data_IF_080462600606
#
_entry.id   IF_080462600606
#
_cell.length_a   1.000
_cell.length_b   1.000
_cell.length_c   1.000
_cell.angle_alpha   90.00
_cell.angle_beta   90.00
_cell.angle_gamma   90.00
#
_symmetry.space_group_name_H-M   'P 1'
#
loop_
_entity.id
_entity.type
_entity.pdbx_description
1 polymer ?
#
# COMPACT_ATOMS: atom_id res chain seq x y z
N UNK A 1 -19.65 -16.89 -11.46
CA UNK A 1 -20.86 -15.93 -10.47
C UNK A 1 -20.34 -15.83 -9.22
N UNK A 2 -19.29 -16.81 -8.39
CA UNK A 2 -18.48 -17.26 -7.32
C UNK A 2 -17.30 -16.40 -6.84
N UNK A 3 -16.97 -16.12 -8.04
CA UNK A 3 -15.87 -14.77 -7.95
C UNK A 3 -16.09 -13.19 -7.06
N UNK A 4 -17.27 -12.75 -7.26
CA UNK A 4 -17.66 -11.57 -6.60
C UNK A 4 -17.55 -11.20 -5.19
N UNK A 5 -17.73 -12.34 -4.38
CA UNK A 5 -17.33 -12.11 -2.85
C UNK A 5 -16.32 -12.55 -2.10
N UNK A 6 -15.02 -12.86 -3.29
CA UNK A 6 -13.94 -12.79 -2.55
C UNK A 6 -13.41 -11.94 -2.47
N UNK A 7 -13.55 -10.74 -3.32
CA UNK A 7 -12.69 -9.52 -3.51
C UNK A 7 -12.76 -8.56 -2.38
N UNK A 8 -13.83 -8.57 -1.84
CA UNK A 8 -15.03 -8.03 -1.07
C UNK A 8 -14.18 -7.99 0.41
N UNK A 9 -13.34 -9.84 0.30
CA UNK A 9 -12.83 -9.99 1.70
C UNK A 9 -11.75 -9.67 1.66
N UNK A 10 -10.34 -9.03 1.12
CA UNK A 10 -9.24 -8.45 1.39
C UNK A 10 -9.36 -7.22 2.08
N UNK A 11 -9.89 -6.62 1.70
CA UNK A 11 -10.32 -5.15 2.27
C UNK A 11 -10.34 -4.62 3.61
N UNK A 12 -10.15 -5.55 4.49
CA UNK A 12 -11.23 -5.13 5.89
C UNK A 12 -9.24 -5.15 6.51
N UNK A 13 -8.24 -5.53 6.16
CA UNK A 13 -7.15 -6.12 6.97
C UNK A 13 -5.93 -5.29 7.13
N UNK A 14 -5.91 -4.15 6.28
CA UNK A 14 -4.74 -3.33 6.09
C UNK A 14 -4.77 -2.03 6.51
N UNK A 15 -6.08 -1.47 7.06
CA UNK A 15 -6.69 -0.39 7.44
C UNK A 15 -6.57 -0.07 8.98
N UNK A 16 -6.33 -1.69 9.95
CA UNK A 16 -5.64 -1.43 11.37
C UNK A 16 -4.38 -1.18 11.68
N UNK A 17 -3.69 -1.23 10.75
CA UNK A 17 -2.11 -1.25 10.83
C UNK A 17 -1.76 0.32 10.86
N UNK A 18 -2.66 1.30 10.35
CA UNK A 18 -2.01 2.16 10.65
C UNK A 18 -2.95 3.28 11.91
N UNK A 19 -3.91 2.77 12.06
CA UNK A 19 -4.67 3.91 12.64
C UNK A 19 -4.97 3.29 14.28
N UNK A 20 -3.79 2.61 15.00
CA UNK A 20 -4.33 2.70 16.47
C UNK A 20 -3.47 3.14 17.24
N UNK A 21 -4.24 4.81 17.25
CA UNK A 21 -3.76 5.95 18.51
C UNK A 21 -4.19 5.99 19.48
N UNK A 22 -4.88 5.05 20.43
CA UNK A 22 -4.94 4.86 21.95
C UNK A 22 -4.48 3.84 22.66
N UNK A 23 -3.83 4.32 23.82
CA UNK A 23 -3.03 3.12 24.64
C UNK A 23 -4.10 2.48 25.14
N UNK A 24 -4.27 1.25 24.47
CA UNK A 24 -5.55 0.24 25.00
C UNK A 24 -4.58 -0.67 25.10
N UNK A 25 -4.65 -1.74 26.18
CA UNK A 25 -4.34 -2.95 26.54
C UNK A 25 -3.93 -3.69 25.18
N UNK A 26 -2.71 -4.20 25.24
CA UNK A 26 -2.18 -4.72 23.91
C UNK A 26 -3.38 -6.41 23.94
N UNK A 27 -4.22 -6.63 23.10
CA UNK A 27 -4.29 -7.73 23.30
C UNK A 27 -3.49 -8.98 22.95
N UNK A 28 -3.55 -9.96 23.38
CA UNK A 28 -3.10 -11.42 22.91
C UNK A 28 -2.83 -11.63 21.38
N UNK A 29 -2.30 -11.46 20.70
CA UNK A 29 -2.26 -12.04 19.39
C UNK A 29 -2.25 -13.54 19.23
N UNK A 30 -3.24 -14.13 18.39
CA UNK A 30 -2.84 -15.45 18.39
C UNK A 30 -1.90 -15.86 17.55
N UNK A 31 -0.46 -16.62 18.21
CA UNK A 31 0.70 -17.06 17.93
C UNK A 31 0.32 -18.07 16.57
N UNK A 32 -0.82 -18.96 16.81
CA UNK A 32 -1.37 -19.45 15.63
C UNK A 32 -1.23 -19.27 14.50
N UNK A 33 -1.56 -17.90 14.01
CA UNK A 33 -1.63 -16.99 12.86
C UNK A 33 0.00 -16.90 12.17
N UNK A 34 0.87 -16.53 13.49
CA UNK A 34 2.69 -16.46 13.05
C UNK A 34 2.78 -17.94 11.95
N UNK A 35 2.70 -18.79 12.78
CA UNK A 35 3.29 -20.31 12.43
C UNK A 35 3.16 -20.45 10.98
N UNK A 36 2.43 -19.99 10.36
CA UNK A 36 3.08 -20.11 8.79
C UNK A 36 3.31 -19.13 8.13
N UNK A 37 3.65 -18.34 8.24
CA UNK A 37 4.45 -17.04 7.44
C UNK A 37 5.64 -17.31 6.76
N UNK A 38 5.85 -17.32 5.53
CA UNK A 38 7.24 -17.15 5.02
C UNK A 38 7.58 -15.96 4.90
N UNK A 39 7.40 -14.81 5.87
CA UNK A 39 7.25 -13.56 5.86
C UNK A 39 8.56 -13.28 7.02
N UNK A 40 9.64 -12.42 7.24
CA UNK A 40 10.32 -12.39 8.25
C UNK A 40 10.42 -10.96 8.13
N UNK A 41 10.58 -10.37 9.72
CA UNK A 41 10.27 -8.86 9.61
C UNK A 41 11.52 -8.14 10.68
N UNK A 42 12.60 -7.42 10.01
CA UNK A 42 13.30 -6.88 10.94
C UNK A 42 13.40 -5.37 11.06
N UNK A 43 13.21 -5.10 12.34
CA UNK A 43 13.74 -3.50 12.70
C UNK A 43 15.27 -3.20 12.71
N UNK A 44 15.67 -2.88 11.96
CA UNK A 44 17.23 -2.39 11.95
C UNK A 44 17.62 -1.14 12.45
N UNK A 45 18.14 -1.34 13.35
CA UNK A 45 18.50 0.27 14.22
C UNK A 45 18.99 1.26 13.30
N UNK A 46 18.33 2.47 13.46
CA UNK A 46 18.93 3.55 12.87
C UNK A 46 20.78 3.52 12.90
N UNK A 47 20.94 3.64 12.08
CA UNK A 47 22.34 4.97 11.92
C UNK A 47 22.33 6.52 12.43
N UNK A 48 20.89 7.03 12.07
CA UNK A 48 20.88 8.26 12.44
C UNK A 48 20.22 8.45 13.54
N UNK A 49 20.22 9.76 14.84
CA UNK A 49 19.85 9.38 15.72
C UNK A 49 18.40 9.96 15.65
N UNK A 50 17.91 11.16 14.41
CA UNK A 50 16.86 11.96 14.13
C UNK A 50 15.85 10.38 13.69
N UNK A 51 16.30 9.39 13.95
CA UNK A 51 15.13 8.29 13.38
C UNK A 51 14.89 7.39 14.01
N UNK A 52 15.56 7.43 15.51
CA UNK A 52 15.06 6.74 16.88
C UNK A 52 13.55 6.19 17.04
N UNK A 53 13.26 8.20 17.10
CA UNK A 53 12.04 8.25 17.30
C UNK A 53 10.92 7.71 16.18
N UNK A 54 11.57 7.81 15.20
CA UNK A 54 10.52 6.92 13.79
C UNK A 54 10.70 5.26 14.43
N UNK A 55 11.62 4.51 15.04
CA UNK A 55 11.79 3.43 15.17
C UNK A 55 10.87 2.95 15.95
N UNK A 56 10.93 3.78 17.15
CA UNK A 56 10.06 4.09 18.27
C UNK A 56 8.76 3.94 17.85
N UNK A 57 8.06 4.68 17.45
CA UNK A 57 6.99 4.89 16.83
C UNK A 57 6.34 3.69 15.87
N UNK A 58 7.12 3.16 14.96
CA UNK A 58 6.74 2.25 14.30
C UNK A 58 6.75 0.59 15.02
N UNK A 59 7.77 0.43 15.64
CA UNK A 59 7.64 -0.67 16.75
C UNK A 59 6.82 -0.21 17.82
N UNK A 60 6.32 0.55 18.33
CA UNK A 60 4.94 0.84 19.50
C UNK A 60 3.69 0.39 18.83
N UNK A 61 3.54 0.94 17.60
CA UNK A 61 2.24 0.50 16.68
C UNK A 61 2.54 -0.94 16.13
N UNK A 62 3.48 -1.44 16.20
CA UNK A 62 3.89 -2.83 15.39
C UNK A 62 3.39 -3.41 13.88
N UNK A 63 4.20 -1.94 13.30
CA UNK A 63 3.27 -1.99 11.83
C UNK A 63 4.31 -3.07 11.02
N UNK A 64 5.25 -3.54 11.40
CA UNK A 64 5.41 -4.73 10.49
C UNK A 64 5.21 -6.12 10.91
N UNK A 65 5.31 -6.36 12.15
CA UNK A 65 3.83 -7.73 12.54
C UNK A 65 2.60 -7.51 12.40
N UNK A 66 1.72 -6.34 12.07
CA UNK A 66 0.80 -6.01 11.30
C UNK A 66 0.56 -6.84 9.85
N UNK A 67 1.89 -6.23 9.45
CA UNK A 67 1.90 -6.26 7.42
C UNK A 67 2.47 -7.73 7.76
N UNK A 68 3.22 -8.61 8.53
CA UNK A 68 3.39 -10.22 8.26
C UNK A 68 2.13 -10.85 8.72
N UNK A 69 1.33 -10.56 9.45
CA UNK A 69 -0.22 -10.81 9.81
C UNK A 69 -0.71 -11.27 8.59
N UNK A 70 -1.01 -9.71 8.24
CA UNK A 70 -1.51 -9.63 6.73
C UNK A 70 -0.93 -10.82 5.63
N UNK A 71 -0.01 -10.71 5.72
CA UNK A 71 0.73 -11.23 4.01
C UNK A 71 0.34 -12.44 4.79
N UNK A 72 0.32 -13.38 5.79
CA UNK A 72 0.23 -14.97 6.83
C UNK A 72 -0.19 -15.87 5.52
N UNK A 73 -1.69 -15.08 5.07
CA UNK A 73 -2.29 -16.07 3.82
C UNK A 73 -1.38 -16.22 2.66
N UNK A 74 -0.16 -16.00 2.14
CA UNK A 74 0.20 -15.90 0.87
C UNK A 74 1.31 -17.15 1.26
N UNK A 75 1.19 -17.91 0.33
CA UNK A 75 1.87 -19.42 0.09
C UNK A 75 2.67 -19.31 -0.59
N UNK A 76 4.09 -18.62 0.28
CA UNK A 76 5.41 -18.19 -0.31
C UNK A 76 6.41 -18.94 -1.06
N UNK A 77 7.33 -19.78 -1.97
CA UNK A 77 7.63 -20.93 -1.77
C UNK A 77 9.23 -20.70 -1.68
N UNK A 78 9.33 -19.68 -0.93
CA UNK A 78 10.39 -18.59 -0.31
C UNK A 78 10.42 -17.86 0.28
N UNK A 79 11.23 -17.81 1.88
CA UNK A 79 11.33 -16.34 2.74
C UNK A 79 11.00 -15.05 2.46
N UNK A 80 10.56 -14.26 1.87
CA UNK A 80 10.02 -12.93 1.98
C UNK A 80 10.47 -12.22 3.38
N UNK A 81 11.80 -11.31 3.12
CA UNK A 81 12.20 -10.45 4.16
C UNK A 81 11.27 -9.22 4.08
N UNK A 82 11.27 -8.54 5.08
CA UNK A 82 10.60 -7.29 5.52
C UNK A 82 11.56 -6.18 6.46
N UNK A 83 12.34 -5.40 5.96
CA UNK A 83 13.11 -4.82 6.90
C UNK A 83 12.48 -3.15 6.52
N UNK A 84 13.14 -2.73 7.62
CA UNK A 84 13.15 -1.13 8.21
C UNK A 84 14.43 -1.02 8.25
N UNK A 85 14.59 0.21 8.07
CA UNK A 85 16.43 0.39 7.74
C UNK A 85 17.00 2.18 7.64
N UNK A 86 18.07 2.53 7.89
CA UNK A 86 18.26 3.29 7.45
C UNK A 86 19.34 3.53 6.30
N UNK A 87 18.65 4.03 4.92
CA UNK A 87 19.44 3.79 3.33
C UNK A 87 20.14 4.98 3.39
N UNK A 88 20.22 6.09 4.00
CA UNK A 88 20.67 7.20 3.51
C UNK A 88 20.22 8.63 2.38
N UNK A 89 18.89 7.89 2.18
CA UNK A 89 17.73 8.74 1.01
C UNK A 89 16.74 8.18 1.54
N UNK A 90 15.53 9.34 1.22
CA UNK A 90 13.88 8.65 0.93
C UNK A 90 14.04 7.76 0.17
N UNK A 91 13.27 6.44 0.43
CA UNK A 91 13.56 5.65 -0.51
C UNK A 91 12.71 3.79 -0.02
N UNK A 92 11.95 3.16 -0.90
CA UNK A 92 12.26 2.26 -0.46
C UNK A 92 12.32 0.92 -1.35
N UNK A 93 12.97 -0.29 -1.54
CA UNK A 93 13.48 -0.81 -2.46
C UNK A 93 13.05 -2.55 -2.53
N UNK A 94 12.89 -3.23 -2.88
CA UNK A 94 13.07 -4.62 -3.07
C UNK A 94 14.40 -5.27 -3.90
N UNK A 95 15.13 -6.12 -3.11
CA UNK A 95 16.52 -6.45 -3.36
C UNK A 95 16.10 -8.25 -3.81
N UNK A 96 16.38 -8.32 -5.00
CA UNK A 96 15.96 -9.76 -5.57
C UNK A 96 17.03 -11.05 -5.06
N UNK A 97 18.12 -10.48 -4.79
CA UNK A 97 19.15 -11.87 -5.00
C UNK A 97 19.17 -11.57 -3.00
N UNK A 98 17.92 -11.02 -2.17
CA UNK A 98 18.12 -11.74 -0.72
C UNK A 98 16.43 -11.97 -0.59
N UNK A 99 15.91 -11.73 -1.84
CA UNK A 99 13.87 -11.64 -1.07
C UNK A 99 13.48 -10.87 -0.41
N UNK A 100 14.10 -9.43 -0.42
CA UNK A 100 13.90 -8.12 0.51
C UNK A 100 13.78 -7.33 0.27
N UNK A 101 12.68 -6.78 0.79
CA UNK A 101 11.64 -5.27 0.90
C UNK A 101 12.65 -4.71 2.44
N UNK A 102 13.04 -3.61 1.59
CA UNK A 102 13.82 -2.55 2.30
C UNK A 102 12.85 -1.77 2.22
N UNK A 103 12.56 -1.06 3.78
CA UNK A 103 11.86 0.44 3.66
C UNK A 103 12.62 1.33 4.48
N UNK A 104 12.28 2.44 4.22
CA UNK A 104 13.98 3.25 5.17
C UNK A 104 13.12 4.15 5.90
N UNK A 105 13.68 4.45 6.53
CA UNK A 105 13.61 5.46 7.84
C UNK A 105 13.22 6.61 7.19
N UNK A 106 13.96 7.08 6.05
CA UNK A 106 14.10 8.53 5.30
C UNK A 106 12.93 8.49 4.67
N UNK A 107 12.15 7.48 4.19
CA UNK A 107 10.77 7.34 3.14
C UNK A 107 10.06 7.46 4.09
N UNK A 108 9.86 7.04 5.62
CA UNK A 108 9.08 7.84 6.53
C UNK A 108 8.60 9.01 7.16
N UNK A 109 10.15 9.43 7.06
CA UNK A 109 10.21 10.80 7.65
C UNK A 109 9.93 11.73 6.42
N UNK A 110 10.14 11.39 5.17
CA UNK A 110 10.05 12.42 3.90
C UNK A 110 8.33 12.71 3.86
N UNK A 111 7.86 11.41 3.61
CA UNK A 111 6.40 11.48 3.88
C UNK A 111 5.50 12.37 4.90
N UNK A 112 6.20 12.02 6.13
CA UNK A 112 5.91 13.11 7.04
C UNK A 112 6.37 14.58 6.51
N UNK A 113 7.42 15.19 6.25
CA UNK A 113 7.74 16.28 5.45
C UNK A 113 7.19 16.99 4.49
N UNK A 114 6.52 16.18 3.34
CA UNK A 114 6.04 16.68 2.24
C UNK A 114 4.27 16.43 2.51
N UNK A 115 4.01 15.94 3.62
CA UNK A 115 2.61 15.87 4.45
C UNK A 115 2.14 17.24 4.78
N UNK A 116 0.82 17.38 4.27
CA UNK A 116 0.13 19.16 4.83
C UNK A 116 0.23 19.24 6.06
N UNK A 117 0.40 20.44 6.74
CA UNK A 117 0.07 21.19 7.86
C UNK A 117 -1.11 21.06 8.45
N UNK A 118 -1.16 21.87 9.50
CA UNK A 118 -2.94 21.96 9.87
C UNK A 118 -3.83 22.85 9.15
N UNK A 119 -3.44 23.74 8.03
CA UNK A 119 -4.30 24.58 7.22
C UNK A 119 -4.72 23.22 5.85
N UNK A 120 -5.77 23.33 5.76
CA UNK A 120 -6.18 21.99 4.60
C UNK A 120 -5.05 22.34 3.17
N UNK A 121 -4.93 21.36 3.24
CA UNK A 121 -3.68 21.41 1.73
C UNK A 121 -4.98 21.56 0.33
N UNK A 122 -4.42 21.62 -0.59
CA UNK A 122 -5.39 22.01 -1.92
C UNK A 122 -6.67 20.58 -2.27
N UNK A 123 -7.33 20.70 -2.35
CA UNK A 123 -8.20 19.14 -2.66
C UNK A 123 -8.57 18.37 -0.95
N UNK A 124 -8.64 18.65 -0.44
CA UNK A 124 -8.53 18.88 0.82
C UNK A 124 -7.62 17.05 1.76
N UNK A 125 -6.18 17.70 1.27
CA UNK A 125 -5.96 16.35 1.87
C UNK A 125 -5.18 16.21 3.03
N UNK A 126 -5.44 15.56 4.18
CA UNK A 126 -4.83 15.47 5.24
C UNK A 126 -3.26 15.15 5.72
N UNK A 127 -3.18 15.53 6.53
CA UNK A 127 -1.35 15.04 7.12
C UNK A 127 -1.51 13.49 7.62
N UNK A 128 -2.51 12.74 8.03
CA UNK A 128 -2.71 11.20 8.49
C UNK A 128 -2.36 10.51 6.93
N UNK A 129 -3.33 11.25 6.16
CA UNK A 129 -3.72 10.16 4.79
C UNK A 129 -2.44 10.03 3.72
N UNK A 130 -1.78 11.36 3.67
CA UNK A 130 -0.20 11.50 3.53
C UNK A 130 0.39 10.83 3.68
N UNK A 131 0.59 10.17 4.97
CA UNK A 131 1.49 9.77 5.55
C UNK A 131 1.47 8.13 5.78
N UNK A 132 0.17 7.99 6.10
CA UNK A 132 -0.12 6.28 5.84
C UNK A 132 -0.42 6.18 4.73
N UNK A 133 -1.07 6.58 3.35
CA UNK A 133 -1.22 6.14 1.84
C UNK A 133 -0.30 6.49 1.36
N UNK A 134 1.01 7.30 1.73
CA UNK A 134 2.40 7.27 1.01
C UNK A 134 3.44 6.28 1.21
N UNK A 135 2.98 5.47 2.90
CA UNK A 135 4.11 4.55 3.63
C UNK A 135 3.27 2.92 3.02
N UNK A 136 2.12 3.05 3.22
CA UNK A 136 1.45 1.88 2.47
C UNK A 136 1.65 1.77 1.00
N UNK A 137 1.64 2.68 0.20
CA UNK A 137 1.96 2.63 -1.28
C UNK A 137 3.16 1.90 -1.57
N UNK A 138 4.05 2.61 -0.76
CA UNK A 138 5.72 1.99 -1.19
C UNK A 138 5.91 0.47 -0.89
N UNK A 139 5.48 0.08 0.71
CA UNK A 139 5.23 -1.00 0.61
C UNK A 139 4.52 -2.10 -0.21
N UNK A 140 3.41 -1.93 -0.55
CA UNK A 140 2.92 -2.60 -1.97
C UNK A 140 3.50 -2.79 -2.87
N UNK A 141 4.20 -1.42 -3.34
CA UNK A 141 4.22 -1.18 -4.72
C UNK A 141 5.71 -2.34 -4.41
N UNK A 142 6.81 -2.08 -3.77
CA UNK A 142 7.75 -3.29 -3.26
C UNK A 142 7.64 -4.59 -3.23
N UNK A 143 6.03 -5.05 -2.55
CA UNK A 143 5.33 -6.42 -2.62
C UNK A 143 5.12 -6.71 -3.92
N UNK A 144 4.51 -5.58 -4.98
CA UNK A 144 4.63 -6.32 -6.03
C UNK A 144 5.91 -6.72 -6.94
N UNK A 145 7.29 -6.45 -6.94
CA UNK A 145 8.31 -6.70 -7.29
C UNK A 145 8.69 -8.16 -6.58
N UNK A 146 8.38 -8.39 -5.11
CA UNK A 146 8.81 -9.30 -4.54
C UNK A 146 7.31 -10.17 -5.30
N UNK A 147 6.19 -10.18 -5.28
CA UNK A 147 5.41 -11.19 -5.79
C UNK A 147 5.85 -11.68 -7.17
N UNK A 148 5.87 -10.74 -8.25
CA UNK A 148 6.48 -11.23 -9.55
C UNK A 148 8.02 -12.23 -9.54
N UNK A 149 8.63 -11.71 -8.90
CA UNK A 149 10.10 -12.54 -8.32
C UNK A 149 9.88 -13.66 -7.92
N UNK A 150 9.67 -14.12 -6.75
CA UNK A 150 9.44 -15.08 -5.87
C UNK A 150 8.41 -16.29 -6.60
N UNK A 151 7.08 -15.16 -7.02
CA UNK A 151 5.70 -16.62 -7.80
C UNK A 151 6.20 -16.44 -9.33
N UNK A 152 7.39 -16.21 -10.12
CA UNK A 152 7.75 -16.09 -11.29
C UNK A 152 6.59 -15.89 -11.86
N UNK A 153 5.82 -14.86 -11.34
CA UNK A 153 4.71 -13.79 -12.52
C UNK A 153 5.36 -12.99 -13.91
N UNK A 154 5.10 -13.51 -14.89
CA UNK A 154 5.28 -12.67 -16.18
C UNK A 154 4.83 -11.39 -16.36
N UNK A 155 5.60 -10.10 -16.58
CA UNK A 155 4.38 -9.03 -16.71
C UNK A 155 5.23 -8.74 -18.20
N UNK A 156 4.46 -8.20 -18.55
CA UNK A 156 4.21 -7.63 -19.99
C UNK A 156 4.72 -6.07 -19.64
N UNK A 157 5.74 -5.14 -20.41
CA UNK A 157 5.32 -4.30 -20.17
C UNK A 157 6.68 -3.52 -18.81
N UNK A 158 6.65 -2.36 -18.57
CA UNK A 158 7.33 -1.77 -17.57
C UNK A 158 6.61 -2.35 -16.01
N UNK A 159 7.72 -3.23 -15.16
CA UNK A 159 7.11 -4.11 -13.98
C UNK A 159 6.92 -2.81 -13.06
N UNK A 160 7.52 -1.89 -13.22
CA UNK A 160 7.12 -0.52 -12.20
C UNK A 160 5.64 -0.31 -12.17
N UNK A 161 5.01 0.18 -13.85
CA UNK A 161 3.92 0.07 -13.57
C UNK A 161 3.01 -0.97 -13.37
N UNK A 162 3.15 -2.02 -13.29
CA UNK A 162 2.75 -3.37 -12.81
C UNK A 162 2.66 -3.39 -11.19
N UNK A 163 3.41 -2.96 -11.06
CA UNK A 163 3.52 -2.87 -9.47
C UNK A 163 2.76 -1.67 -8.69
N UNK A 164 3.20 -0.65 -9.49
CA UNK A 164 1.88 0.26 -9.10
C UNK A 164 0.86 -0.09 -9.18
N UNK A 165 -0.07 -0.51 -9.95
CA UNK A 165 -1.67 -1.49 -10.60
C UNK A 165 -1.40 -2.45 -9.64
N UNK A 166 -0.59 -3.37 -8.92
CA UNK A 166 -0.63 -4.03 -8.02
C UNK A 166 -1.28 -3.00 -6.53
N UNK A 167 -0.06 -2.13 -6.42
CA UNK A 167 -0.73 -1.24 -4.88
C UNK A 167 -1.88 -0.51 -5.01
N UNK A 168 -1.95 0.20 -6.11
CA UNK A 168 -3.48 0.68 -6.00
C UNK A 168 -4.89 -0.66 -5.94
N UNK A 169 -4.62 -1.74 -6.53
CA UNK A 169 -5.60 -2.50 -6.59
C UNK A 169 -5.33 -3.35 -5.26
N UNK A 170 -4.57 -3.61 -4.37
CA UNK A 170 -4.56 -4.17 -2.74
C UNK A 170 -5.23 -3.00 -2.28
N UNK A 171 -4.81 -1.84 -2.15
CA UNK A 171 -5.43 -0.37 -1.25
C UNK A 171 -6.80 -0.97 -1.97
N UNK A 172 -7.47 -0.97 -2.68
CA UNK A 172 -9.04 -0.87 -3.01
C UNK A 172 -9.96 -2.14 -2.11
N UNK A 173 -8.78 -3.13 -1.75
CA UNK A 173 -9.42 -4.29 -0.91
C UNK A 173 -9.83 -3.78 0.21
N UNK A 174 -9.17 -2.42 0.88
CA UNK A 174 -9.86 -2.42 2.35
C UNK A 174 -11.00 -2.02 2.68
N UNK A 175 -12.04 -1.87 1.64
CA UNK A 175 -13.42 -1.27 1.96
C UNK A 175 -13.12 0.50 1.52
N UNK A 176 -14.44 0.94 0.96
CA UNK A 176 -14.57 2.19 0.70
C UNK A 176 -13.69 3.16 1.56
N UNK A 177 -13.94 3.50 2.83
CA UNK A 177 -13.60 4.29 3.38
C UNK A 177 -11.87 4.53 3.48
N UNK A 178 -11.03 3.19 3.78
CA UNK A 178 -9.33 2.81 3.73
C UNK A 178 -8.84 3.17 2.74
N UNK A 179 -9.75 2.79 1.01
CA UNK A 179 -9.20 2.84 0.08
C UNK A 179 -9.01 4.34 0.14
N UNK A 180 -10.09 4.93 -0.26
CA UNK A 180 -10.61 6.44 -0.22
C UNK A 180 -9.15 6.90 0.47
N UNK A 181 -8.87 6.70 1.88
CA UNK A 181 -7.35 7.62 2.44
C UNK A 181 -6.01 7.24 2.22
N UNK A 182 -6.19 5.69 1.56
CA UNK A 182 -4.54 5.22 1.04
C UNK A 182 -4.66 5.78 -0.20
N UNK A 183 -5.44 5.81 -1.11
CA UNK A 183 -4.91 5.86 -2.19
C UNK A 183 -5.15 7.10 -2.65
N UNK A 184 -5.89 8.02 -1.87
CA UNK A 184 -5.95 9.67 -1.34
C UNK A 184 -4.58 9.95 -1.39
N UNK A 185 -3.89 9.54 -0.35
CA UNK A 185 -2.50 9.92 0.42
C UNK A 185 -1.15 9.52 -0.45
N UNK A 186 -1.70 8.46 -1.19
CA UNK A 186 -0.49 7.77 -2.64
C UNK A 186 -0.58 8.97 -3.47
N UNK A 187 -1.80 9.06 -4.02
CA UNK A 187 -1.46 10.36 -5.23
C UNK A 187 -1.27 11.42 -5.02
N UNK A 188 -1.31 11.89 -3.56
CA UNK A 188 -0.72 13.22 -3.48
C UNK A 188 0.73 13.23 -3.06
N UNK A 189 1.00 12.18 -2.89
CA UNK A 189 3.14 11.83 -3.08
C UNK A 189 3.09 12.17 -4.53
N UNK A 190 2.74 11.61 -5.59
CA UNK A 190 2.96 12.15 -7.11
C UNK A 190 2.29 13.64 -7.22
N UNK A 191 1.19 13.88 -6.83
CA UNK A 191 0.56 15.50 -7.07
C UNK A 191 1.58 16.50 -7.18
N UNK A 192 2.38 15.78 -5.31
CA UNK A 192 3.43 17.25 -4.61
C UNK A 192 5.36 16.86 -5.48
N UNK A 193 5.18 15.79 -6.46
CA UNK A 193 6.70 15.36 -6.64
C UNK A 193 6.95 16.24 -8.13
N UNK A 194 7.61 17.07 -8.04
CA UNK A 194 8.34 17.35 -9.49
C UNK A 194 8.34 16.60 -10.78
N UNK A 195 7.54 16.74 -11.63
CA UNK A 195 7.10 16.42 -12.86
C UNK A 195 8.26 17.15 -13.90
N UNK A 196 9.44 17.28 -13.62
CA UNK A 196 9.87 17.86 -15.20
C UNK A 196 9.91 16.93 -16.54
N UNK A 197 9.57 17.86 -17.27
CA UNK A 197 9.30 17.38 -18.94
C UNK A 197 10.76 17.04 -20.19
N UNK A 198 11.85 16.18 -19.54
CA UNK A 198 13.45 15.92 -19.71
C UNK A 198 13.18 14.94 -20.26
N UNK A 199 14.47 14.58 -21.44
CA UNK A 199 14.58 13.17 -21.67
C UNK A 199 14.70 11.87 -20.95
N UNK A 200 15.87 12.46 -19.53
CA UNK A 200 16.02 12.01 -18.32
C UNK A 200 14.53 11.22 -17.85
N UNK A 201 13.70 12.16 -17.64
CA UNK A 201 12.38 12.03 -16.62
C UNK A 201 11.49 10.62 -17.45
N UNK A 202 11.48 10.97 -19.00
CA UNK A 202 11.12 10.11 -20.04
C UNK A 202 11.69 8.62 -20.32
N UNK A 203 13.05 8.27 -19.86
CA UNK A 203 13.61 7.19 -19.76
C UNK A 203 13.87 6.64 -18.40
N UNK A 204 13.38 7.34 -17.68
CA UNK A 204 12.88 6.73 -16.25
C UNK A 204 12.12 4.87 -16.11
N UNK A 205 12.20 4.14 -15.53
CA UNK A 205 11.60 2.58 -15.60
C UNK A 205 10.43 2.97 -14.81
N UNK A 206 10.03 4.07 -14.00
CA UNK A 206 9.04 4.88 -13.56
C UNK A 206 8.09 5.54 -14.41
N UNK A 207 7.02 5.39 -14.54
CA UNK A 207 6.43 6.50 -14.79
C UNK A 207 6.32 8.20 -14.60
N UNK A 208 6.23 9.01 -15.43
CA UNK A 208 6.03 10.02 -14.51
C UNK A 208 5.16 10.35 -13.29
N UNK A 209 5.81 11.29 -12.34
CA UNK A 209 4.95 11.51 -11.34
C UNK A 209 3.01 11.98 -12.01
N UNK A 210 2.96 12.97 -12.70
CA UNK A 210 1.94 13.14 -13.32
C UNK A 210 1.02 11.71 -13.92
N UNK A 211 1.75 10.96 -15.04
CA UNK A 211 1.14 9.75 -15.14
C UNK A 211 0.65 8.71 -14.02
N UNK A 212 1.42 8.48 -12.95
CA UNK A 212 1.42 7.58 -11.86
C UNK A 212 0.22 8.29 -11.15
N UNK A 213 0.16 9.37 -11.04
CA UNK A 213 -1.23 9.84 -10.03
C UNK A 213 -2.56 9.76 -10.70
N UNK A 214 -2.51 9.91 -12.64
CA UNK A 214 -3.83 9.85 -13.44
C UNK A 214 -3.74 8.06 -13.36
N UNK A 215 -3.10 7.11 -13.03
CA UNK A 215 -2.98 5.79 -13.48
C UNK A 215 -3.87 5.63 -11.83
N UNK A 216 -3.46 5.82 -10.63
CA UNK A 216 -4.10 5.42 -9.14
C UNK A 216 -5.38 6.26 -9.12
N UNK A 217 -5.32 7.10 -9.84
CA UNK A 217 -7.38 8.17 -9.32
C UNK A 217 -8.01 7.01 -10.03
N UNK A 218 -7.29 6.64 -11.95
CA UNK A 218 -7.82 6.05 -12.83
C UNK A 218 -8.59 4.56 -12.27
N UNK A 219 -7.62 3.65 -11.19
CA UNK A 219 -7.51 2.14 -10.92
C UNK A 219 -9.09 2.65 -9.62
N UNK A 220 -8.34 3.57 -8.82
CA UNK A 220 -9.66 3.86 -7.56
C UNK A 220 -10.71 4.30 -8.16
N UNK A 221 -11.44 4.67 -9.41
CA UNK A 221 -12.35 5.34 -9.69
C UNK A 221 -13.00 4.01 -10.30
N UNK A 222 -12.75 3.21 -11.33
CA UNK A 222 -12.67 1.93 -11.96
C UNK A 222 -12.90 0.84 -10.76
N UNK A 223 -12.53 0.57 -9.69
CA UNK A 223 -12.83 -0.20 -8.41
C UNK A 223 -13.45 0.31 -7.81
N UNK A 224 -14.23 1.13 -7.21
CA UNK A 224 -14.99 2.26 -6.69
C UNK A 224 -15.35 3.24 -7.08
N UNK A 225 -16.34 3.85 -8.30
CA UNK A 225 -16.74 4.86 -8.21
C UNK A 225 -17.44 5.76 -7.44
N UNK A 226 -18.32 4.73 -6.50
CA UNK A 226 -19.15 6.00 -5.95
C UNK A 226 -17.91 6.58 -4.87
N UNK A 227 -17.00 6.16 -4.80
CA UNK A 227 -16.44 6.76 -3.22
C UNK A 227 -15.34 7.53 -4.25
N UNK A 228 -14.73 7.47 -5.32
CA UNK A 228 -14.13 8.64 -6.14
C UNK A 228 -14.29 9.37 -7.34
N UNK A 229 -16.26 9.31 -7.28
CA UNK A 229 -16.88 10.28 -8.01
C UNK A 229 -16.28 11.66 -8.10
N UNK A 230 -16.49 12.11 -7.19
CA UNK A 230 -16.01 13.33 -6.65
C UNK A 230 -14.37 14.31 -7.66
N UNK A 231 -13.61 13.03 -7.59
CA UNK A 231 -12.52 13.77 -8.65
C UNK A 231 -13.15 13.51 -10.17
N UNK A 232 -13.69 13.25 -10.63
CA UNK A 232 -13.99 13.02 -11.82
C UNK A 232 -15.04 14.51 -11.84
N UNK A 233 -15.97 14.82 -10.99
CA UNK A 233 -16.89 15.58 -10.91
C UNK A 233 -16.43 17.15 -10.89
N UNK A 234 -15.28 17.26 -9.97
CA UNK A 234 -14.51 18.82 -9.59
C UNK A 234 -12.86 18.88 -10.84
N UNK A 235 -13.35 17.49 -12.19
CA UNK A 235 -12.35 17.79 -13.30
C UNK A 235 -11.10 17.54 -12.57
N UNK A 236 -10.61 16.80 -11.29
CA UNK A 236 -9.50 16.01 -11.24
C UNK A 236 -8.88 15.26 -12.09
N UNK A 237 -9.76 14.20 -12.04
CA UNK A 237 -9.54 13.08 -13.36
C UNK A 237 -10.36 12.92 -14.45
N UNK A 238 -9.78 13.35 -15.76
CA UNK A 238 -10.80 14.16 -16.81
C UNK A 238 -11.75 13.19 -16.93
N UNK A 239 -12.63 13.45 -17.52
CA UNK A 239 -13.39 12.34 -17.98
C UNK A 239 -13.62 11.16 -19.24
N UNK A 240 -12.85 12.04 -20.00
CA UNK A 240 -12.25 11.22 -21.48
C UNK A 240 -11.28 10.20 -20.71
N UNK A 241 -10.44 10.16 -19.33
CA UNK A 241 -9.61 9.59 -18.87
C UNK A 241 -10.48 8.32 -18.13
N UNK A 242 -11.65 8.80 -17.32
CA UNK A 242 -12.30 8.54 -16.26
C UNK A 242 -13.41 7.40 -17.37
N UNK A 243 -13.61 7.22 -19.07
CA UNK A 243 -14.05 5.96 -19.55
C UNK A 243 -13.84 5.11 -19.52
N UNK A 244 -12.46 4.76 -20.08
CA UNK A 244 -11.30 4.11 -19.34
C UNK A 244 -11.08 3.18 -18.54
N UNK A 245 -11.31 3.52 -17.13
CA UNK A 245 -10.72 3.09 -16.06
C UNK A 245 -11.60 2.03 -15.30
N UNK A 246 -12.94 1.70 -15.65
CA UNK A 246 -13.40 0.46 -15.39
C UNK A 246 -13.00 -1.34 -15.57
N UNK A 247 -12.73 -0.97 -17.13
CA UNK A 247 -11.61 -1.80 -18.14
C UNK A 247 -10.29 -1.97 -17.30
N UNK A 248 -9.62 -0.92 -16.98
CA UNK A 248 -8.06 -0.99 -16.40
C UNK A 248 -8.21 -2.10 -15.28
N UNK A 249 -9.65 -1.83 -14.12
CA UNK A 249 -9.50 -2.38 -13.50
C UNK A 249 -9.75 -3.59 -13.10
N UNK A 250 -11.05 -3.87 -14.59
CA UNK A 250 -10.80 -5.49 -14.35
C UNK A 250 -9.89 -6.19 -15.10
N UNK A 251 -9.17 -5.12 -15.97
CA UNK A 251 -7.62 -6.14 -16.47
C UNK A 251 -6.78 -6.51 -15.11
N UNK A 252 -6.35 -5.48 -14.01
CA UNK A 252 -5.65 -5.91 -13.11
C UNK A 252 -6.45 -6.39 -11.72
N UNK A 253 -7.61 -6.86 -12.04
CA UNK A 253 -8.51 -7.87 -11.14
C UNK A 253 -8.38 -9.11 -11.73
N UNK A 254 -8.43 -9.06 -13.09
CA UNK A 254 -8.14 -10.62 -13.58
C UNK A 254 -6.71 -11.53 -13.46
N UNK A 255 -5.97 -10.48 -13.69
CA UNK A 255 -4.51 -10.52 -13.75
C UNK A 255 -4.17 -11.10 -12.47
N UNK A 256 -4.30 -10.26 -11.44
CA UNK A 256 -4.22 -10.58 -10.12
C UNK A 256 -4.95 -12.09 -9.33
N UNK A 257 -5.92 -12.34 -9.91
CA UNK A 257 -7.14 -13.50 -10.02
C UNK A 257 -6.24 -14.76 -10.39
N UNK A 258 -5.52 -14.28 -11.68
CA UNK A 258 -5.16 -15.49 -12.15
C UNK A 258 -3.57 -16.13 -11.42
N UNK A 259 -3.10 -15.08 -10.93
CA UNK A 259 -1.31 -15.38 -10.77
C UNK A 259 -1.08 -14.97 -9.46
N UNK A 260 -1.88 -14.16 -8.87
CA UNK A 260 -1.52 -14.38 -6.79
C UNK A 260 -2.85 -14.80 -5.82
N UNK A 261 -3.53 -15.00 -6.45
CA UNK A 261 -4.75 -15.46 -5.75
C UNK A 261 -4.83 -17.20 -5.40
N UNK A 262 -4.40 -17.92 -6.75
CA UNK A 262 -3.97 -18.94 -6.40
C UNK A 262 -2.88 -19.57 -5.41
N UNK A 263 -2.20 -18.24 -4.92
CA UNK A 263 -1.05 -18.92 -4.05
C UNK A 263 -1.41 -18.37 -2.52
N UNK A 264 -3.04 -17.71 -2.57
CA UNK A 264 -3.75 -17.36 -1.34
C UNK A 264 -4.09 -18.68 -0.36
N UNK A 265 -3.92 -18.54 0.52
CA UNK A 265 -4.84 -19.57 1.69
C UNK A 265 -6.14 -18.78 2.10
N UNK A 266 -6.91 -19.28 1.50
CA UNK A 266 -8.28 -18.97 1.79
C UNK A 266 -9.17 -18.39 3.22
N UNK A 267 -8.54 -20.01 3.70
CA UNK A 267 -9.42 -19.95 5.40
C UNK A 267 -8.26 -19.45 6.24
N UNK A 268 -6.84 -19.06 6.48
CA UNK A 268 -6.34 -18.21 6.35
C UNK A 268 -6.41 -17.19 6.40
N UNK A 269 -7.03 -16.48 5.19
CA UNK A 269 -7.24 -15.17 4.68
C UNK A 269 -8.59 -14.90 5.48
N UNK A 270 -9.98 -16.05 6.06
CA UNK A 270 -10.86 -15.16 6.32
C UNK A 270 -10.31 -15.24 7.88
N UNK A 271 -9.41 -16.17 8.39
CA UNK A 271 -9.18 -15.97 9.96
C UNK A 271 -8.52 -14.51 10.51
N UNK A 272 -7.63 -13.79 9.32
CA UNK A 272 -6.70 -12.87 9.48
C UNK A 272 -8.28 -11.86 9.48
N UNK A 273 -8.64 -11.79 8.25
CA UNK A 273 -9.77 -10.59 8.22
C UNK A 273 -10.85 -10.64 9.53
N UNK A 274 -11.04 -11.60 10.47
CA UNK A 274 -11.61 -11.69 11.73
C UNK A 274 -11.09 -11.16 12.80
N UNK A 275 -10.12 -10.80 12.44
CA UNK A 275 -9.07 -10.18 13.56
C UNK A 275 -9.75 -8.81 14.09
N UNK A 276 -10.20 -8.39 15.58
CA UNK A 276 -10.51 -7.45 16.11
C UNK A 276 -9.95 -6.09 15.61
N UNK A 277 -8.67 -6.11 15.37
CA UNK A 277 -7.69 -4.96 14.93
C UNK A 277 -8.30 -4.63 13.61
N UNK A 278 -8.23 -5.53 12.57
CA UNK A 278 -9.03 -5.23 11.50
C UNK A 278 -10.20 -4.19 11.46
N UNK A 279 -11.31 -4.23 12.26
CA UNK A 279 -12.23 -3.86 12.38
C UNK A 279 -12.86 -2.51 13.21
N UNK A 280 -11.37 -2.21 13.51
CA UNK A 280 -11.39 -0.65 14.72
C UNK A 280 -11.50 0.46 13.90
N UNK A 281 -11.61 0.35 12.33
CA UNK A 281 -11.68 1.78 11.74
C UNK A 281 -12.86 2.20 11.65
N UNK A 282 -14.07 2.10 12.28
CA UNK A 282 -14.74 2.82 12.30
C UNK A 282 -14.79 4.07 13.26
N UNK A 283 -14.24 4.93 13.15
CA UNK A 283 -14.83 6.61 13.33
C UNK A 283 -13.87 6.90 14.04
N UNK A 284 -12.39 6.55 14.22
CA UNK A 284 -11.93 7.04 14.97
C UNK A 284 -10.36 7.57 13.97
N UNK A 285 -10.82 8.40 13.09
CA UNK A 285 -9.71 9.03 12.22
C UNK A 285 -9.38 10.15 12.52
N UNK A 286 -10.74 10.86 12.75
CA UNK A 286 -11.33 12.32 13.43
C UNK A 286 -11.38 12.56 15.19
N UNK A 287 -10.43 12.17 15.94
CA UNK A 287 -10.48 12.46 17.28
C UNK A 287 -8.78 13.25 18.10
#
# INVERSE_FOLDING_TARGET
MRCLSIAAALAAAVAAVLVQLSPGVAQPRPAELAANTRVMIDYIDPRLPKSQATLDRLRKRQVLEELAMFLSPLRLPRVLRVRIMTCGRANAFYVFAEWAINLCYEYYEHMEAIAPGNAPAPHGYTRDEVVVGGFIDAIFHELGHALFDILDIPVFGREEDAADQLSAFLMLQFGKDVARTTIKGAAYTYLVSKNPRTRTAFADEHGTAGQRFFNYLCLAYGGEPDAFRDYVDKGILPKARAEGCSREYQLVRRAFAKTIYPHIDVELMKKVQAQPWLRQTDGRINK
#
